data_IF_655453190880
#
_entry.id   IF_655453190880
#
_cell.length_a   1.000
_cell.length_b   1.000
_cell.length_c   1.000
_cell.angle_alpha   90.00
_cell.angle_beta   90.00
_cell.angle_gamma   90.00
#
_symmetry.space_group_name_H-M   'P 1'
#
loop_
_entity.id
_entity.type
_entity.pdbx_description
1 polymer ?
#
# COMPACT_ATOMS: atom_id res chain seq x y z
N UNK A 1 5.34 24.14 -52.69
CA UNK A 1 6.04 24.05 -51.23
C UNK A 1 5.01 23.36 -50.82
N UNK A 2 4.75 22.17 -50.32
CA UNK A 2 3.78 21.72 -49.66
C UNK A 2 3.74 22.00 -47.46
N UNK A 3 3.28 22.50 -47.31
CA UNK A 3 3.31 22.74 -45.68
C UNK A 3 3.35 20.97 -45.26
N UNK A 4 4.12 20.74 -44.43
CA UNK A 4 4.07 19.37 -44.09
C UNK A 4 3.00 19.06 -43.22
N UNK A 5 2.04 18.30 -43.41
CA UNK A 5 0.79 17.71 -42.47
C UNK A 5 1.23 17.77 -41.21
N UNK A 6 0.74 18.99 -39.81
CA UNK A 6 0.90 19.00 -38.85
C UNK A 6 0.57 18.12 -38.18
N UNK A 7 -0.11 17.00 -38.48
CA UNK A 7 -0.79 15.86 -37.93
C UNK A 7 0.06 14.94 -37.66
N UNK A 8 1.52 14.79 -37.46
CA UNK A 8 2.69 13.64 -37.55
C UNK A 8 3.48 14.46 -36.55
N UNK A 9 3.69 15.26 -35.86
CA UNK A 9 3.71 15.93 -35.08
C UNK A 9 3.61 15.87 -33.60
N UNK A 10 2.73 15.69 -33.75
CA UNK A 10 1.56 15.83 -32.08
C UNK A 10 1.48 14.25 -31.85
N UNK A 11 1.96 13.49 -32.95
CA UNK A 11 1.31 11.79 -32.56
C UNK A 11 2.70 10.91 -32.36
N UNK A 12 3.66 11.84 -33.02
CA UNK A 12 5.78 11.49 -32.09
C UNK A 12 5.51 12.17 -30.58
N UNK A 13 4.86 13.26 -30.19
CA UNK A 13 5.30 13.71 -29.17
C UNK A 13 4.54 13.00 -27.68
N UNK A 14 3.89 12.44 -28.30
CA UNK A 14 2.77 11.82 -26.67
C UNK A 14 3.60 10.62 -26.76
N UNK A 15 3.48 9.78 -27.56
CA UNK A 15 4.27 8.44 -27.84
C UNK A 15 5.75 8.66 -27.08
N UNK A 16 6.45 9.69 -27.50
CA UNK A 16 7.95 10.02 -26.86
C UNK A 16 7.55 9.91 -25.37
N UNK A 17 7.18 11.28 -24.79
CA UNK A 17 6.55 11.12 -23.54
C UNK A 17 6.27 9.59 -22.76
N UNK A 18 5.44 9.10 -23.47
CA UNK A 18 5.22 7.87 -22.60
C UNK A 18 6.23 7.09 -22.45
N UNK A 19 6.73 6.51 -23.74
CA UNK A 19 8.26 5.98 -23.41
C UNK A 19 9.28 6.23 -22.41
N UNK A 20 9.43 7.59 -22.56
CA UNK A 20 10.31 8.34 -21.49
C UNK A 20 9.77 7.97 -20.25
N UNK A 21 8.59 7.72 -19.93
CA UNK A 21 7.84 7.92 -18.86
C UNK A 21 7.85 6.76 -18.13
N UNK A 22 7.88 5.32 -19.23
CA UNK A 22 7.99 4.02 -18.62
C UNK A 22 9.60 3.64 -18.16
N UNK A 23 10.58 4.73 -18.66
CA UNK A 23 11.91 4.40 -18.55
C UNK A 23 12.24 4.69 -16.65
N UNK A 24 11.51 6.14 -16.50
CA UNK A 24 11.50 6.64 -15.23
C UNK A 24 10.85 5.79 -14.02
N UNK A 25 10.04 5.19 -14.73
CA UNK A 25 8.73 4.24 -13.67
C UNK A 25 9.99 2.87 -13.47
N UNK A 26 10.98 2.49 -14.54
CA UNK A 26 11.73 1.01 -14.49
C UNK A 26 12.59 1.22 -13.79
N UNK A 27 13.16 2.49 -13.49
CA UNK A 27 14.22 3.14 -12.56
C UNK A 27 13.90 2.77 -10.94
N UNK A 28 12.87 3.97 -11.45
CA UNK A 28 11.64 3.81 -9.60
C UNK A 28 11.33 2.17 -8.93
N UNK A 29 10.93 1.24 -10.05
CA UNK A 29 10.90 0.81 -9.12
C UNK A 29 12.24 -0.44 -8.97
N UNK A 30 13.06 -0.41 -9.96
CA UNK A 30 14.57 -1.15 -8.99
C UNK A 30 15.05 -0.39 -7.59
N UNK A 31 14.74 0.90 -7.63
CA UNK A 31 14.75 1.66 -6.18
C UNK A 31 13.85 1.67 -5.25
N UNK A 32 12.31 0.71 -5.45
CA UNK A 32 11.67 0.30 -4.61
C UNK A 32 11.98 -1.06 -4.30
N UNK A 33 12.84 -1.83 -5.00
CA UNK A 33 13.15 -3.17 -4.60
C UNK A 33 14.43 -3.04 -3.79
N UNK A 34 14.94 -2.42 -3.86
CA UNK A 34 16.55 -1.98 -3.17
C UNK A 34 16.21 -1.33 -1.27
N UNK A 35 14.43 -0.62 -1.65
CA UNK A 35 14.00 -0.44 -0.35
C UNK A 35 13.59 -1.85 0.01
N UNK A 36 13.14 -2.52 -0.66
CA UNK A 36 12.03 -3.85 0.10
C UNK A 36 13.24 -4.99 0.66
N UNK A 37 14.44 -4.84 -0.10
CA UNK A 37 15.29 -5.53 0.54
C UNK A 37 16.00 -4.92 1.55
N UNK A 38 16.23 -3.47 1.74
CA UNK A 38 16.25 -3.07 2.96
C UNK A 38 15.45 -3.30 3.81
N UNK A 39 14.51 -3.78 3.84
CA UNK A 39 13.29 -3.66 5.04
C UNK A 39 13.30 -5.05 5.23
N UNK A 40 13.53 -6.22 4.29
CA UNK A 40 14.02 -7.28 4.62
C UNK A 40 15.60 -7.87 5.10
N UNK A 41 16.39 -7.02 4.94
CA UNK A 41 17.52 -7.03 6.01
C UNK A 41 16.88 -6.69 7.95
N UNK A 42 15.88 -6.07 7.97
CA UNK A 42 15.22 -5.58 8.87
C UNK A 42 14.71 -6.29 9.67
N UNK A 43 13.83 -6.77 9.25
CA UNK A 43 12.25 -7.51 9.64
C UNK A 43 12.73 -8.90 9.34
N UNK A 44 13.04 -9.25 8.59
CA UNK A 44 13.76 -10.89 7.91
C UNK A 44 12.97 -11.36 7.13
N UNK A 45 12.41 -10.39 5.94
CA UNK A 45 11.34 -10.68 5.38
C UNK A 45 11.70 -10.89 4.06
N UNK A 46 13.06 -11.93 3.71
CA UNK A 46 13.78 -12.31 2.82
C UNK A 46 12.71 -12.94 1.12
N UNK A 47 11.96 -13.27 2.06
CA UNK A 47 11.46 -14.78 1.05
C UNK A 47 10.19 -13.74 0.16
N UNK A 48 9.38 -12.73 1.02
CA UNK A 48 8.20 -11.69 0.59
C UNK A 48 8.82 -11.08 -0.75
N UNK A 49 10.48 -10.43 -0.09
CA UNK A 49 10.95 -9.65 -0.95
C UNK A 49 11.55 -10.07 -2.27
N UNK A 50 11.84 -11.36 -2.34
CA UNK A 50 12.40 -12.16 -3.36
C UNK A 50 11.66 -12.41 -4.17
N UNK A 51 10.36 -13.38 -3.83
CA UNK A 51 9.09 -13.98 -4.32
C UNK A 51 8.00 -12.99 -5.14
N UNK A 52 7.54 -12.16 -4.34
CA UNK A 52 6.86 -10.97 -4.53
C UNK A 52 7.18 -9.99 -5.59
N UNK A 53 8.59 -9.16 -4.75
CA UNK A 53 9.74 -8.14 -5.38
C UNK A 53 10.33 -8.81 -6.87
N UNK A 54 10.56 -9.88 -7.12
CA UNK A 54 11.51 -9.62 -8.24
C UNK A 54 10.57 -9.59 -9.44
N UNK A 55 9.03 -10.57 -9.35
CA UNK A 55 7.97 -10.48 -10.68
C UNK A 55 7.71 -8.82 -10.75
N UNK A 56 7.43 -8.46 -9.60
CA UNK A 56 7.06 -6.97 -9.42
C UNK A 56 8.05 -6.28 -10.07
N UNK A 57 9.38 -6.27 -10.09
CA UNK A 57 10.38 -5.20 -11.24
C UNK A 57 10.57 -6.11 -12.31
N UNK A 58 10.43 -7.23 -12.46
CA UNK A 58 11.15 -7.58 -13.66
C UNK A 58 9.57 -7.84 -14.96
N UNK A 59 8.61 -7.92 -14.60
CA UNK A 59 7.34 -7.55 -15.45
C UNK A 59 7.28 -6.80 -15.91
N UNK A 60 7.17 -5.47 -15.67
CA UNK A 60 7.26 -3.85 -16.13
C UNK A 60 8.13 -3.50 -16.87
N UNK A 61 9.69 -4.27 -16.36
CA UNK A 61 10.64 -3.81 -16.77
C UNK A 61 10.77 -4.43 -18.12
N UNK A 62 10.48 -5.95 -18.60
CA UNK A 62 10.17 -6.49 -19.83
C UNK A 62 9.23 -5.42 -20.44
N UNK A 63 8.28 -5.59 -20.15
CA UNK A 63 7.20 -5.05 -20.92
C UNK A 63 7.44 -3.28 -21.24
N UNK A 64 8.60 -2.88 -20.47
CA UNK A 64 9.04 -1.33 -20.93
C UNK A 64 10.01 -1.71 -22.09
N UNK A 65 10.88 -2.59 -22.09
CA UNK A 65 11.40 -3.05 -23.23
C UNK A 65 11.10 -3.49 -24.60
N UNK A 66 10.01 -4.42 -24.36
CA UNK A 66 9.73 -4.85 -25.67
C UNK A 66 8.38 -3.87 -25.95
N UNK A 67 8.05 -3.18 -25.79
CA UNK A 67 6.74 -2.11 -25.94
C UNK A 67 6.72 -0.81 -24.84
N UNK A 68 7.68 0.08 -25.26
CA UNK A 68 7.45 1.24 -24.58
C UNK A 68 6.93 2.30 -25.50
N UNK A 69 6.38 2.80 -24.33
CA UNK A 69 4.88 3.97 -24.99
C UNK A 69 3.65 3.35 -24.96
N UNK A 70 3.36 2.41 -25.05
CA UNK A 70 1.96 1.57 -25.06
C UNK A 70 1.18 1.65 -23.36
N UNK A 71 -0.05 1.49 -23.92
CA UNK A 71 -0.75 1.63 -22.71
C UNK A 71 -1.14 0.63 -22.24
N UNK A 72 -0.57 -0.70 -22.08
CA UNK A 72 -0.48 -1.90 -21.77
C UNK A 72 0.71 -1.77 -20.19
N UNK A 73 2.21 -1.30 -21.24
CA UNK A 73 2.98 -0.98 -20.38
C UNK A 73 2.61 -0.04 -19.20
N UNK A 74 2.44 1.12 -19.48
CA UNK A 74 1.68 2.25 -18.60
C UNK A 74 0.91 1.49 -17.16
N UNK A 75 -0.29 0.66 -17.67
CA UNK A 75 -1.35 0.28 -16.84
C UNK A 75 -0.52 -1.04 -16.34
N UNK A 76 0.23 -1.55 -16.09
CA UNK A 76 2.05 -2.74 -15.82
C UNK A 76 2.15 -1.90 -14.57
N UNK A 77 2.91 -0.71 -15.18
CA UNK A 77 3.68 -0.06 -14.03
C UNK A 77 2.72 0.68 -13.02
N UNK A 78 1.68 0.83 -13.51
CA UNK A 78 0.56 0.91 -12.44
C UNK A 78 0.36 0.33 -11.36
N UNK A 79 0.04 -0.91 -11.70
CA UNK A 79 0.17 -1.75 -10.97
C UNK A 79 1.20 -2.63 -10.25
N UNK A 80 2.77 -2.35 -10.40
CA UNK A 80 3.24 -2.95 -9.77
C UNK A 80 3.82 -1.85 -9.11
N UNK A 81 3.40 -0.56 -9.06
CA UNK A 81 3.41 -0.01 -8.22
C UNK A 81 2.56 -0.07 -6.64
N UNK A 82 1.54 -0.21 -7.18
CA UNK A 82 0.50 -0.89 -6.18
C UNK A 82 1.17 -2.25 -5.25
N UNK A 83 1.21 -3.06 -6.32
CA UNK A 83 2.50 -4.09 -5.17
C UNK A 83 3.38 -3.74 -4.38
N UNK A 84 4.02 -2.89 -5.02
CA UNK A 84 5.75 -2.07 -3.75
C UNK A 84 4.80 -1.84 -3.09
N UNK A 85 3.68 -0.92 -3.32
CA UNK A 85 3.32 -0.42 -1.55
C UNK A 85 2.84 -1.41 -0.40
N UNK A 86 2.33 -2.48 -1.53
CA UNK A 86 1.34 -3.55 -0.63
C UNK A 86 2.54 -4.61 0.18
N UNK A 87 3.56 -4.57 -0.17
CA UNK A 87 4.81 -5.40 -0.22
C UNK A 87 5.53 -4.58 0.85
N UNK A 88 5.81 -3.16 1.10
CA UNK A 88 6.17 -2.50 2.00
C UNK A 88 5.54 -2.20 2.93
N UNK A 89 4.04 -2.46 2.76
CA UNK A 89 3.35 -2.33 4.15
C UNK A 89 3.38 -3.52 4.87
N UNK A 90 3.64 -4.24 3.94
CA UNK A 90 3.65 -5.85 4.52
C UNK A 90 4.92 -6.16 5.55
N UNK A 91 5.85 -5.91 5.09
CA UNK A 91 7.11 -5.68 5.33
C UNK A 91 7.40 -5.29 6.93
N UNK A 92 6.77 -4.03 6.61
CA UNK A 92 6.81 -2.58 7.81
C UNK A 92 5.58 -3.32 9.00
N UNK A 93 5.27 -4.51 8.88
CA UNK A 93 3.67 -4.64 9.45
C UNK A 93 2.74 -3.90 9.63
N UNK A 94 2.13 -3.21 8.86
CA UNK A 94 1.05 -2.41 8.44
C UNK A 94 1.43 -1.14 9.02
N UNK A 95 2.94 -0.34 9.18
CA UNK A 95 3.09 0.77 9.71
C UNK A 95 2.75 1.95 8.61
N UNK A 96 2.03 3.17 9.17
CA UNK A 96 1.25 4.24 8.59
C UNK A 96 1.99 4.83 7.53
N UNK A 97 3.45 5.15 7.87
CA UNK A 97 4.22 5.56 7.10
C UNK A 97 4.49 5.27 5.77
N UNK A 98 4.23 3.84 6.07
CA UNK A 98 4.68 3.14 4.26
C UNK A 98 3.19 3.04 3.60
N UNK A 99 2.36 3.32 4.17
CA UNK A 99 1.13 3.61 3.30
C UNK A 99 0.90 5.02 2.79
N UNK A 100 1.86 5.94 3.20
CA UNK A 100 1.78 7.08 2.48
C UNK A 100 2.61 6.78 1.06
N UNK A 101 3.59 5.96 0.81
CA UNK A 101 3.72 5.63 -0.27
C UNK A 101 3.35 5.64 -1.43
N UNK A 102 1.50 4.97 -1.07
CA UNK A 102 0.67 4.48 -1.56
C UNK A 102 0.04 5.96 -2.89
N UNK A 103 0.30 6.64 -2.36
CA UNK A 103 0.04 7.93 -2.62
C UNK A 103 0.89 9.13 -3.51
N UNK A 104 2.02 8.74 -3.20
CA UNK A 104 3.53 9.22 -3.80
C UNK A 104 3.50 8.51 -4.90
N UNK A 105 3.74 7.13 -5.12
CA UNK A 105 3.27 6.33 -6.35
C UNK A 105 2.34 6.29 -7.18
N UNK A 106 1.02 6.69 -7.04
CA UNK A 106 -0.38 7.10 -7.76
C UNK A 106 0.37 8.43 -8.15
N UNK A 107 0.74 9.42 -7.94
CA UNK A 107 1.40 10.60 -8.38
C UNK A 107 2.50 10.82 -9.38
N UNK A 108 3.54 9.60 -9.28
CA UNK A 108 4.14 9.21 -10.00
C UNK A 108 3.20 8.81 -11.85
N UNK A 109 2.17 8.13 -11.59
CA UNK A 109 1.25 7.89 -12.26
C UNK A 109 0.94 9.09 -13.52
N UNK A 110 1.17 9.91 -12.47
CA UNK A 110 0.07 11.02 -13.41
C UNK A 110 0.94 12.19 -14.34
N UNK A 111 2.28 11.24 -14.46
CA UNK A 111 3.39 11.65 -15.30
C UNK A 111 2.96 11.38 -16.98
N UNK A 112 2.80 10.19 -17.33
CA UNK A 112 1.77 9.92 -17.96
C UNK A 112 0.39 10.23 -18.69
N UNK A 113 -0.48 11.26 -17.79
CA UNK A 113 -1.09 11.70 -17.99
C UNK A 113 -2.68 10.79 -18.86
N UNK A 114 -2.32 9.48 -18.06
CA UNK A 114 -3.41 8.80 -18.62
C UNK A 114 -3.99 8.37 -17.34
N UNK A 115 -5.59 7.88 -17.75
CA UNK A 115 -6.23 7.95 -16.45
C UNK A 115 -6.84 6.31 -16.28
N UNK A 116 -6.25 5.54 -17.32
CA UNK A 116 -6.49 4.64 -16.72
C UNK A 116 -5.49 3.58 -15.93
N UNK A 117 -4.07 3.96 -15.86
CA UNK A 117 -3.24 3.19 -15.13
C UNK A 117 -3.10 3.69 -13.89
N UNK A 118 -3.81 5.13 -13.07
CA UNK A 118 -4.42 5.69 -12.09
C UNK A 118 -5.67 5.08 -11.54
N UNK A 119 -6.70 4.35 -12.49
CA UNK A 119 -8.15 3.99 -11.78
C UNK A 119 -7.51 2.28 -11.49
N UNK A 120 -6.47 1.56 -12.53
CA UNK A 120 -6.21 0.27 -12.21
C UNK A 120 -5.41 0.22 -11.54
N UNK A 121 -4.26 0.92 -10.58
CA UNK A 121 -3.68 1.02 -9.62
C UNK A 121 -4.71 1.63 -8.36
N UNK A 122 -6.03 2.35 -8.59
CA UNK A 122 -6.55 2.40 -7.28
C UNK A 122 -7.93 1.11 -7.17
N UNK A 123 -7.61 0.88 -8.46
CA UNK A 123 -8.53 -0.42 -8.06
C UNK A 123 -7.88 -2.01 -7.46
N UNK A 124 -6.65 -1.82 -7.88
CA UNK A 124 -5.75 -2.70 -7.71
C UNK A 124 -5.69 -2.75 -5.93
N UNK A 125 -5.02 -1.50 -5.05
CA UNK A 125 -5.18 -1.07 -4.03
C UNK A 125 -6.24 -0.94 -3.28
N UNK A 126 -7.57 -1.09 -3.64
CA UNK A 126 -8.68 -1.33 -2.87
C UNK A 126 -9.38 -2.52 -2.53
N UNK A 127 -8.89 -3.48 -3.65
CA UNK A 127 -9.21 -5.08 -3.64
C UNK A 127 -8.07 -5.60 -2.55
N UNK A 128 -6.94 -5.22 -2.64
CA UNK A 128 -5.89 -5.57 -1.52
C UNK A 128 -6.03 -5.00 -0.56
N UNK A 129 -6.71 -3.90 -0.15
CA UNK A 129 -7.06 -3.67 1.58
C UNK A 129 -8.01 -4.21 1.74
N UNK A 130 -9.03 -4.06 1.25
CA UNK A 130 -10.13 -4.85 1.28
C UNK A 130 -9.76 -6.90 1.70
N UNK A 131 -8.78 -7.49 0.67
CA UNK A 131 -8.25 -9.06 0.73
C UNK A 131 -7.83 -9.17 1.39
N UNK A 132 -6.89 -8.48 2.19
CA UNK A 132 -5.41 -8.40 3.17
C UNK A 132 -6.14 -8.17 4.62
N UNK A 133 -7.31 -7.04 4.70
CA UNK A 133 -8.35 -7.13 5.78
C UNK A 133 -8.59 -7.96 6.23
N UNK A 134 -9.26 -8.70 5.45
CA UNK A 134 -10.14 -10.50 5.38
C UNK A 134 -9.01 -10.99 6.31
N UNK A 135 -7.47 -11.22 5.30
CA UNK A 135 -7.03 -12.15 5.74
C UNK A 135 -6.27 -12.33 6.97
N UNK A 136 -5.93 -10.65 7.30
CA UNK A 136 -5.35 -10.21 8.57
C UNK A 136 -6.25 -10.52 9.73
N UNK A 137 -7.84 -10.26 9.55
CA UNK A 137 -8.42 -10.98 10.48
C UNK A 137 -8.85 -12.35 10.97
N UNK A 138 -8.75 -13.54 9.75
CA UNK A 138 -8.33 -14.86 9.98
C UNK A 138 -7.19 -14.87 10.39
N UNK A 139 -5.87 -14.03 10.70
CA UNK A 139 -5.10 -14.57 11.18
C UNK A 139 -3.67 -15.42 10.60
N UNK A 140 -3.60 -14.84 8.99
CA UNK A 140 -3.04 -15.61 7.87
C UNK A 140 -2.03 -15.30 8.12
N UNK A 141 -1.29 -14.55 8.94
CA UNK A 141 0.06 -14.31 9.05
C UNK A 141 0.67 -12.85 7.62
N UNK A 142 -0.48 -12.34 7.14
CA UNK A 142 -0.65 -11.03 6.34
C UNK A 142 -1.30 -9.62 7.00
N UNK A 143 -0.32 -8.68 6.72
CA UNK A 143 -0.24 -7.31 7.05
C UNK A 143 -1.32 -5.98 6.05
N UNK A 144 -1.85 -5.78 6.24
CA UNK A 144 -2.25 -4.46 6.13
C UNK A 144 -2.65 -3.38 7.04
N UNK A 145 -2.76 -3.57 8.41
CA UNK A 145 -2.57 -2.17 9.49
C UNK A 145 -2.08 -2.87 10.18
N UNK A 146 -1.35 -2.05 11.26
CA UNK A 146 -0.41 -1.59 12.29
C UNK A 146 -1.59 -2.94 13.69
N UNK A 147 -2.92 -2.10 13.58
CA UNK A 147 -4.02 -2.73 14.14
C UNK A 147 -4.80 -3.44 13.85
N UNK A 148 -5.37 -4.61 13.81
CA UNK A 148 -6.83 -5.11 13.30
C UNK A 148 -7.97 -4.39 13.76
N UNK A 149 -8.12 -3.71 12.41
CA UNK A 149 -9.43 -2.95 12.49
C UNK A 149 -10.75 -3.33 11.75
N UNK A 150 -10.91 -3.64 12.59
CA UNK A 150 -11.81 -5.32 12.43
C UNK A 150 -13.06 -4.69 11.69
N UNK A 151 -13.53 -5.39 10.35
CA UNK A 151 -15.13 -5.45 10.09
C UNK A 151 -15.64 -6.32 11.03
N UNK A 152 -15.13 -6.65 12.41
CA UNK A 152 -15.71 -7.00 13.79
C UNK A 152 -16.53 -5.88 14.57
N UNK A 153 -16.53 -4.60 13.80
CA UNK A 153 -17.73 -3.66 14.65
C UNK A 153 -19.46 -3.62 13.95
N UNK A 154 -18.92 -4.43 12.78
CA UNK A 154 -20.48 -4.62 12.42
C UNK A 154 -20.90 -5.83 12.27
N UNK A 155 -20.46 -7.28 12.04
CA UNK A 155 -20.99 -8.27 11.33
C UNK A 155 -19.83 -9.48 11.86
N UNK A 156 -20.17 -10.20 13.05
CA UNK A 156 -19.17 -12.02 13.02
C UNK A 156 -18.49 -11.58 14.58
N UNK A 157 -19.30 -11.76 15.44
CA UNK A 157 -18.80 -12.07 16.79
C UNK A 157 -18.45 -13.59 16.55
N UNK A 158 -17.51 -13.80 16.78
CA UNK A 158 -16.85 -15.28 17.19
C UNK A 158 -15.33 -15.01 18.23
N UNK A 159 -15.72 -14.67 19.43
CA UNK A 159 -15.02 -15.72 20.60
C UNK A 159 -14.22 -17.02 20.09
N UNK A 160 -13.56 -16.82 20.24
CA UNK A 160 -12.41 -17.62 21.17
C UNK A 160 -10.43 -17.29 21.09
N UNK A 161 -10.44 -16.33 22.18
CA UNK A 161 -9.41 -16.33 22.84
C UNK A 161 -8.87 -15.72 23.82
N UNK A 162 -9.17 -16.69 25.04
CA UNK A 162 -8.58 -15.53 26.50
C UNK A 162 -7.95 -15.10 26.56
N UNK A 163 -8.32 -13.74 26.76
CA UNK A 163 -6.69 -12.32 27.10
C UNK A 163 -7.70 -11.81 28.16
N UNK A 164 -7.73 -11.95 29.65
CA UNK A 164 -7.41 -11.08 30.02
C UNK A 164 -7.39 -9.70 30.16
N UNK A 165 -8.09 -8.82 30.29
CA UNK A 165 -8.06 -7.23 29.73
C UNK A 165 -6.75 -7.31 30.61
N UNK A 166 -5.94 -6.27 30.65
CA UNK A 166 -4.58 -6.01 31.10
C UNK A 166 -4.77 -4.39 31.23
N UNK A 167 -5.98 -4.11 31.81
CA UNK A 167 -6.22 -2.88 32.47
C UNK A 167 -7.43 -3.06 33.52
N UNK A 168 -7.09 -3.47 34.76
CA UNK A 168 -7.57 -2.94 35.66
C UNK A 168 -7.32 -1.80 35.83
N UNK A 169 -8.55 -0.97 35.73
CA UNK A 169 -9.31 0.98 35.73
C UNK A 169 -9.12 0.41 37.45
N UNK A 170 -8.10 0.88 38.13
CA UNK A 170 -7.60 0.66 39.69
C UNK A 170 -8.31 2.48 39.96
N UNK A 171 -8.86 3.37 38.85
CA UNK A 171 -9.86 4.11 38.90
C UNK A 171 -11.16 4.12 39.73
N UNK A 172 -11.19 4.70 40.86
CA UNK A 172 -11.86 5.14 42.00
C UNK A 172 -13.50 5.21 41.23
N UNK A 173 -14.46 5.11 40.92
CA UNK A 173 -15.42 5.70 40.25
C UNK A 173 -16.29 6.65 41.33
N UNK A 174 -16.34 8.32 41.05
CA UNK A 174 -17.12 9.23 41.78
C UNK A 174 -17.83 8.75 42.97
N UNK A 175 -18.67 7.69 43.16
CA UNK A 175 -19.50 7.27 43.97
C UNK A 175 -18.37 7.29 45.71
N UNK A 176 -17.10 6.05 45.41
CA UNK A 176 -16.55 5.94 46.44
C UNK A 176 -15.57 7.05 47.09
N UNK A 177 -15.36 8.29 46.27
CA UNK A 177 -14.98 9.05 46.78
C UNK A 177 -15.55 10.11 47.76
N UNK A 178 -16.97 10.24 47.12
CA UNK A 178 -17.63 10.73 47.88
C UNK A 178 -18.05 10.31 49.88
N UNK A 179 -18.19 8.58 49.57
CA UNK A 179 -18.04 8.15 51.19
C UNK A 179 -17.03 8.44 51.65
N UNK A 180 -16.08 8.19 51.37
CA UNK A 180 -14.63 8.39 52.64
C UNK A 180 -14.49 9.94 53.05
N UNK A 181 -15.12 10.81 52.12
CA UNK A 181 -15.19 12.45 52.58
C UNK A 181 -16.29 12.47 53.97
N UNK A 182 -17.39 11.80 53.57
CA UNK A 182 -18.65 11.75 54.48
C UNK A 182 -18.16 11.16 56.18
N UNK A 183 -17.31 10.28 56.27
CA UNK A 183 -16.49 9.60 57.18
C UNK A 183 -15.59 10.32 57.84
N UNK A 184 -14.49 11.10 57.10
CA UNK A 184 -13.58 11.78 57.87
C UNK A 184 -14.49 13.18 58.39
N UNK A 185 -15.76 13.28 58.22
CA UNK A 185 -16.40 14.87 58.86
C UNK A 185 -17.21 14.64 60.38
N UNK A 186 -17.01 13.20 60.14
CA UNK A 186 -17.94 12.43 61.39
C UNK A 186 -16.80 12.00 62.66
N UNK A 187 -15.93 12.14 62.26
CA UNK A 187 -14.93 12.27 63.16
C UNK A 187 -14.41 13.43 63.96
#
# INVERSE_FOLDING_TARGET
MLKPSLKNTEAFSMHGLHSSGDYLMVWVQWLLFLIALSLASWYGTWTEALIIGLPAALVPSVLTWMLPGNRITRVSQGLAFMVWAALHIHQAHGLIEMHFGIFVLLAFLLYYRDWLPIVAAAALIAIHHLSFNFLQEADAGVYVFEHHTGLGIGCFTQASSSSKPLYSSSWPSKASVTANRLKKLRS
#
